data_IF_940347524142
#
_entry.id   IF_940347524142
#
_cell.length_a   1.000
_cell.length_b   1.000
_cell.length_c   1.000
_cell.angle_alpha   90.00
_cell.angle_beta   90.00
_cell.angle_gamma   90.00
#
_symmetry.space_group_name_H-M   'P 1'
#
loop_
_entity.id
_entity.type
_entity.pdbx_description
1 polymer ?
#
# COMPACT_ATOMS: atom_id res chain seq x y z
N UNK A 1 -16.71 -19.97 2.00
CA UNK A 1 -16.92 -18.92 1.49
C UNK A 1 -15.43 -18.73 0.46
N UNK A 2 -15.10 -18.61 -0.33
CA UNK A 2 -14.07 -18.31 -1.45
C UNK A 2 -13.05 -17.14 -0.96
N UNK A 3 -12.06 -17.36 -0.62
CA UNK A 3 -10.67 -16.18 -0.28
C UNK A 3 -10.58 -15.67 -1.82
N UNK A 4 -11.22 -13.86 -1.14
CA UNK A 4 -10.53 -13.02 -2.15
C UNK A 4 -9.52 -13.54 -3.16
N UNK A 5 -9.34 -12.96 -4.41
CA UNK A 5 -8.02 -13.00 -5.09
C UNK A 5 -7.21 -12.19 -4.57
N UNK A 6 -7.47 -11.16 -4.79
CA UNK A 6 -6.74 -9.97 -4.00
C UNK A 6 -5.61 -9.96 -2.75
N UNK A 7 -6.19 -10.95 -2.02
CA UNK A 7 -5.63 -11.06 -0.56
C UNK A 7 -4.24 -11.80 -0.53
N UNK A 8 -3.93 -12.30 -1.55
CA UNK A 8 -2.18 -12.71 -1.78
C UNK A 8 -1.26 -11.39 -2.28
N UNK A 9 -2.22 -10.88 -2.63
CA UNK A 9 -1.26 -9.30 -2.92
C UNK A 9 -1.08 -8.83 -2.39
N UNK A 10 -2.27 -8.38 -1.29
CA UNK A 10 -2.70 -7.41 -0.63
C UNK A 10 -1.31 -7.68 0.84
N UNK A 11 -1.64 -9.47 1.21
CA UNK A 11 -0.95 -9.72 1.96
C UNK A 11 1.14 -9.95 2.10
N UNK A 12 1.39 -10.22 0.41
CA UNK A 12 2.41 -9.74 -0.38
C UNK A 12 3.30 -8.38 0.14
N UNK A 13 2.12 -6.86 -0.09
CA UNK A 13 2.56 -5.81 0.00
C UNK A 13 2.62 -5.09 1.55
N UNK A 14 1.74 -6.21 2.52
CA UNK A 14 2.26 -6.06 3.90
C UNK A 14 3.02 -6.45 4.45
N UNK A 15 3.46 -7.90 3.68
CA UNK A 15 4.60 -7.99 4.50
C UNK A 15 5.96 -7.41 4.04
N UNK A 16 6.07 -6.72 2.83
CA UNK A 16 7.31 -6.11 1.72
C UNK A 16 7.38 -4.17 3.41
N UNK A 17 6.01 -3.71 3.35
CA UNK A 17 6.39 -2.82 3.93
C UNK A 17 6.54 -3.21 5.99
N UNK A 18 6.37 -4.26 6.49
CA UNK A 18 6.73 -4.81 7.56
C UNK A 18 7.99 -5.50 7.78
N UNK A 19 8.73 -5.81 6.68
CA UNK A 19 9.99 -6.03 6.39
C UNK A 19 10.77 -4.40 6.32
N UNK A 20 10.07 -3.53 6.01
CA UNK A 20 10.81 -2.13 6.09
C UNK A 20 10.53 -1.73 7.92
N UNK A 21 10.49 -2.05 8.49
CA UNK A 21 9.80 -2.06 9.92
C UNK A 21 8.86 -0.48 9.97
N UNK A 22 7.80 -0.87 9.26
CA UNK A 22 6.55 0.14 9.25
C UNK A 22 5.73 -0.85 9.72
N UNK A 23 4.58 0.08 10.67
CA UNK A 23 3.61 -0.67 11.74
C UNK A 23 2.49 -0.34 10.50
N UNK A 24 1.47 -1.33 9.63
CA UNK A 24 0.18 -1.25 9.26
C UNK A 24 -0.79 -1.94 9.96
N UNK A 25 -1.39 -1.06 9.27
CA UNK A 25 -2.73 -0.99 9.61
C UNK A 25 -3.94 -1.69 8.02
N UNK A 26 -4.68 -2.50 8.39
CA UNK A 26 -5.78 -2.90 7.02
C UNK A 26 -7.40 -2.24 7.42
N UNK A 27 -7.43 -1.23 5.99
CA UNK A 27 -8.28 -0.39 6.16
C UNK A 27 -8.88 0.53 7.15
N UNK A 28 -8.13 0.59 8.41
CA UNK A 28 -7.95 1.41 9.61
C UNK A 28 -6.72 1.61 10.11
N UNK A 29 -6.95 2.54 11.09
CA UNK A 29 -5.80 2.21 12.16
C UNK A 29 -5.32 1.25 12.70
N UNK A 30 -3.85 1.13 13.04
CA UNK A 30 -3.79 -0.54 13.55
C UNK A 30 -3.95 -0.89 14.68
N UNK A 31 -3.87 -1.49 15.35
CA UNK A 31 -4.46 -1.60 17.25
C UNK A 31 -3.28 -2.80 17.97
N UNK A 32 -2.73 -2.47 18.63
CA UNK A 32 -2.70 -1.45 18.81
C UNK A 32 -1.98 -0.22 18.17
N UNK A 33 -2.17 1.29 18.21
CA UNK A 33 -1.42 2.18 17.54
C UNK A 33 -0.38 2.59 18.25
N UNK A 34 0.49 3.04 17.45
CA UNK A 34 2.11 3.18 17.96
C UNK A 34 2.20 4.51 18.78
N UNK A 35 2.38 4.09 19.87
CA UNK A 35 2.77 5.40 20.93
C UNK A 35 3.55 6.39 20.14
N UNK A 36 4.47 5.84 18.99
CA UNK A 36 5.09 7.17 18.25
C UNK A 36 4.21 8.08 17.38
N UNK A 37 2.75 7.87 17.02
CA UNK A 37 1.67 8.26 16.21
C UNK A 37 2.26 7.99 14.57
N UNK A 38 3.26 6.95 14.27
CA UNK A 38 3.45 6.18 13.10
C UNK A 38 2.99 5.09 12.72
N UNK A 39 2.45 5.23 11.02
CA UNK A 39 1.85 4.08 10.95
C UNK A 39 1.44 4.25 9.21
N UNK A 40 1.35 3.53 8.57
CA UNK A 40 0.22 3.24 6.97
C UNK A 40 -0.26 2.41 7.20
N UNK A 41 -1.91 2.87 6.65
CA UNK A 41 -2.95 1.95 6.50
C UNK A 41 -3.08 2.03 4.83
N UNK A 42 -3.38 0.66 4.69
CA UNK A 42 -3.48 -0.05 3.55
C UNK A 42 -4.85 -0.18 3.32
N UNK A 43 -5.10 0.35 1.79
CA UNK A 43 -6.43 0.33 1.26
C UNK A 43 -6.41 -0.46 0.10
N UNK A 44 -7.31 -1.99 -0.33
CA UNK A 44 -7.38 -2.30 -1.95
C UNK A 44 -8.47 -2.26 -2.26
N UNK A 45 -8.29 -1.85 -4.11
CA UNK A 45 -9.53 -2.33 -4.48
C UNK A 45 -9.53 -4.10 -4.85
N UNK A 46 -10.61 -4.55 -5.07
CA UNK A 46 -10.96 -6.06 -5.40
C UNK A 46 -10.20 -6.65 -6.39
N UNK A 47 -9.34 -5.75 -7.46
CA UNK A 47 -8.69 -5.96 -8.64
C UNK A 47 -9.43 -6.15 -9.81
N UNK A 48 -8.75 -6.76 -10.85
CA UNK A 48 -9.95 -6.43 -11.78
C UNK A 48 -9.12 -7.88 -12.97
N UNK A 49 -9.42 -8.78 -13.35
CA UNK A 49 -9.12 -9.56 -14.62
C UNK A 49 -9.13 -8.90 -15.82
N UNK A 50 -7.72 -8.66 -15.84
CA UNK A 50 -7.68 -8.03 -17.58
C UNK A 50 -7.48 -9.15 -18.31
N UNK A 51 -7.69 -9.21 -19.77
CA UNK A 51 -7.42 -10.22 -21.21
C UNK A 51 -6.11 -9.74 -21.57
N UNK A 52 -5.16 -10.69 -21.63
CA UNK A 52 -3.58 -10.43 -22.54
C UNK A 52 -3.98 -9.97 -23.45
N UNK A 53 -2.31 -9.01 -24.11
CA UNK A 53 -2.59 -7.99 -25.31
C UNK A 53 -1.69 -8.45 -25.82
N UNK A 54 -1.40 -8.32 -26.91
CA UNK A 54 -0.21 -8.79 -27.22
C UNK A 54 0.97 -7.87 -27.50
N UNK A 55 0.44 -6.24 -26.70
CA UNK A 55 0.98 -5.21 -26.64
C UNK A 55 1.46 -5.11 -24.65
N UNK A 56 0.90 -6.07 -24.31
CA UNK A 56 0.95 -5.90 -22.58
C UNK A 56 0.47 -7.51 -22.00
N UNK A 57 1.27 -8.08 -22.12
CA UNK A 57 1.82 -9.54 -21.69
C UNK A 57 2.09 -9.50 -20.34
N UNK A 58 1.35 -8.61 -19.66
CA UNK A 58 1.70 -8.57 -17.84
C UNK A 58 0.55 -8.45 -17.08
N UNK A 59 -1.00 -9.07 -17.33
CA UNK A 59 -1.94 -9.25 -16.44
C UNK A 59 -2.78 -9.97 -17.03
N UNK A 60 -2.75 -11.14 -16.14
CA UNK A 60 -4.27 -11.83 -15.70
C UNK A 60 -4.73 -11.22 -14.49
N UNK A 61 -4.46 -10.49 -13.86
CA UNK A 61 -4.72 -9.34 -12.54
C UNK A 61 -4.27 -7.96 -12.83
N UNK A 62 -5.03 -7.27 -12.08
CA UNK A 62 -4.62 -5.38 -12.15
C UNK A 62 -5.57 -5.31 -10.43
N UNK A 63 -4.74 -4.18 -10.24
CA UNK A 63 -5.59 -3.97 -9.10
C UNK A 63 -4.82 -2.40 -8.58
N UNK A 64 -5.49 -1.40 -7.91
CA UNK A 64 -4.93 -0.27 -7.55
C UNK A 64 -5.26 -0.61 -5.82
N UNK A 65 -3.92 0.33 -5.41
CA UNK A 65 -3.94 0.02 -4.02
C UNK A 65 -3.53 1.28 -3.48
N UNK A 66 -4.03 1.62 -2.08
CA UNK A 66 -3.60 3.08 -1.34
C UNK A 66 -3.10 2.76 -0.33
N UNK A 67 -1.58 3.38 -0.19
CA UNK A 67 -1.01 3.31 1.30
C UNK A 67 -0.89 5.28 1.61
N UNK A 68 -1.99 4.99 2.88
CA UNK A 68 -1.96 6.23 3.85
C UNK A 68 -0.97 6.54 4.61
N UNK A 69 0.30 7.11 4.48
CA UNK A 69 1.15 7.42 5.85
C UNK A 69 0.81 8.26 6.79
N UNK A 70 0.75 8.04 8.17
CA UNK A 70 0.21 9.10 8.83
C UNK A 70 1.43 9.11 10.16
N UNK A 71 1.60 10.12 10.10
CA UNK A 71 2.58 10.56 11.19
C UNK A 71 2.40 11.81 12.11
N UNK A 72 2.86 12.51 13.32
CA UNK A 72 2.48 13.61 13.83
C UNK A 72 2.28 14.70 13.73
N UNK A 73 3.50 14.72 12.62
CA UNK A 73 3.80 16.10 11.72
C UNK A 73 4.13 15.83 10.50
N UNK A 74 4.49 17.05 9.65
CA UNK A 74 4.42 16.92 8.27
C UNK A 74 5.97 16.33 7.67
N UNK A 75 7.22 16.27 8.61
CA UNK A 75 7.81 15.58 7.74
C UNK A 75 8.31 14.21 8.07
N UNK A 76 7.73 13.27 9.51
CA UNK A 76 7.84 12.15 9.63
C UNK A 76 6.58 11.52 9.01
N UNK A 77 5.54 12.25 8.63
CA UNK A 77 4.41 11.79 7.58
C UNK A 77 4.98 11.82 6.24
N UNK A 78 6.10 12.52 5.76
CA UNK A 78 6.56 12.61 4.05
C UNK A 78 7.59 11.69 4.28
N UNK A 79 8.69 11.55 5.60
CA UNK A 79 9.76 10.47 5.78
C UNK A 79 9.00 8.86 5.32
N UNK A 80 7.81 8.72 6.10
CA UNK A 80 6.67 7.41 6.18
C UNK A 80 6.54 7.65 4.80
N UNK A 81 6.50 8.19 3.40
CA UNK A 81 5.94 8.19 2.63
C UNK A 81 7.26 7.39 1.72
N UNK A 82 8.00 8.15 1.86
CA UNK A 82 9.85 7.91 1.12
C UNK A 82 10.71 6.43 1.36
N UNK A 83 9.64 5.90 3.02
CA UNK A 83 10.19 4.99 3.06
C UNK A 83 9.21 3.42 2.48
N UNK A 84 8.07 4.16 2.21
CA UNK A 84 6.89 3.04 1.68
C UNK A 84 7.17 3.08 0.37
N UNK A 85 7.94 4.39 -0.32
CA UNK A 85 8.38 3.96 -1.74
C UNK A 85 9.36 3.30 -2.11
N UNK A 86 10.49 2.97 -0.92
CA UNK A 86 12.26 2.34 -1.10
C UNK A 86 11.42 1.03 -0.45
N UNK A 87 10.15 0.91 0.43
CA UNK A 87 9.78 -0.77 0.45
C UNK A 87 9.14 -1.70 -0.82
N UNK A 88 8.72 -0.71 -1.25
CA UNK A 88 7.38 -0.98 -2.44
C UNK A 88 8.30 -1.01 -3.87
N UNK A 89 9.79 -0.50 -3.55
CA UNK A 89 10.69 -0.61 -4.96
C UNK A 89 11.28 -1.96 -5.67
N UNK A 90 10.95 -2.74 -4.37
CA UNK A 90 11.56 -4.05 -4.73
C UNK A 90 10.64 -4.84 -5.02
N UNK A 91 11.10 -6.77 -5.61
CA UNK A 91 9.97 -7.70 -6.13
C UNK A 91 9.02 -7.86 -4.82
N UNK A 92 7.38 -7.67 -5.05
CA UNK A 92 6.62 -8.21 -4.19
C UNK A 92 7.21 -9.75 -4.97
N UNK A 93 6.64 -10.81 -3.45
CA UNK A 93 6.32 -12.48 -3.82
C UNK A 93 4.89 -13.09 -3.59
N UNK A 94 4.37 -13.23 -4.51
CA UNK A 94 3.03 -13.59 -4.63
C UNK A 94 3.22 -15.24 -5.03
N UNK A 95 2.84 -16.24 -4.31
CA UNK A 95 2.74 -17.41 -5.02
C UNK A 95 1.94 -18.09 -5.66
N UNK A 96 2.69 -18.83 -7.18
CA UNK A 96 1.92 -19.11 -8.10
C UNK A 96 2.08 -18.03 -9.03
N UNK A 97 2.55 -16.36 -8.95
CA UNK A 97 2.65 -15.42 -9.76
C UNK A 97 3.84 -14.55 -9.53
N UNK A 98 3.51 -14.20 -11.03
CA UNK A 98 5.05 -13.28 -11.67
C UNK A 98 4.33 -11.70 -10.78
N UNK A 99 5.07 -11.33 -9.91
CA UNK A 99 4.24 -9.76 -10.04
C UNK A 99 5.45 -9.02 -10.68
N UNK A 100 4.71 -7.44 -11.02
CA UNK A 100 5.59 -6.52 -11.44
C UNK A 100 5.57 -5.57 -10.01
N UNK A 101 6.83 -4.85 -9.98
CA UNK A 101 6.90 -3.95 -8.88
C UNK A 101 5.58 -2.58 -9.49
N UNK A 102 5.39 -2.42 -7.68
CA UNK A 102 4.22 -1.55 -7.96
C UNK A 102 4.49 -0.03 -8.55
N UNK A 103 3.85 0.35 -9.35
CA UNK A 103 3.86 1.54 -10.02
C UNK A 103 3.44 3.06 -9.06
N UNK A 104 4.05 4.05 -8.85
CA UNK A 104 3.28 5.11 -8.25
C UNK A 104 2.84 6.20 -9.07
N UNK A 105 1.30 6.01 -8.73
CA UNK A 105 0.24 7.34 -9.25
C UNK A 105 0.20 8.79 -8.35
N UNK A 106 0.97 8.60 -7.75
CA UNK A 106 1.01 9.79 -6.90
C UNK A 106 -0.54 9.73 -5.94
N UNK A 107 -0.62 10.92 -5.48
CA UNK A 107 -1.77 10.95 -4.55
C UNK A 107 -1.99 12.91 -4.17
N UNK A 108 -3.05 13.10 -3.56
CA UNK A 108 -2.60 14.46 -3.21
C UNK A 108 -1.87 14.87 -2.31
N UNK A 109 -2.13 16.38 -2.05
CA UNK A 109 -0.44 16.53 -1.02
C UNK A 109 -1.15 16.43 0.57
N UNK A 110 -0.05 16.57 1.42
CA UNK A 110 0.33 15.64 3.14
C UNK A 110 -0.99 16.79 3.51
N UNK A 111 -1.84 16.18 4.65
CA UNK A 111 -3.21 16.93 4.84
C UNK A 111 -2.82 17.23 6.43
N UNK A 112 -3.67 17.84 7.43
CA UNK A 112 -3.67 17.71 8.78
C UNK A 112 -4.99 17.40 8.90
N UNK A 113 -5.26 16.42 10.09
CA UNK A 113 -6.01 15.90 10.47
C UNK A 113 -6.35 16.24 11.95
N UNK A 114 -7.46 17.42 12.24
CA UNK A 114 -7.53 18.20 13.38
C UNK A 114 -8.94 17.18 14.39
N UNK A 115 -9.60 16.56 13.61
CA UNK A 115 -10.38 15.62 14.30
C UNK A 115 -10.37 14.56 15.12
N UNK A 116 -8.35 14.04 14.96
CA UNK A 116 -8.15 13.26 15.86
C UNK A 116 -7.07 13.73 16.96
N UNK A 117 -7.13 13.26 17.95
CA UNK A 117 -6.77 13.78 19.23
C UNK A 117 -5.01 12.97 20.05
N UNK A 118 -4.33 13.24 19.81
CA UNK A 118 -3.66 14.28 19.59
C UNK A 118 -4.00 14.62 17.45
N UNK A 119 -3.94 15.72 17.01
CA UNK A 119 -3.85 15.93 15.46
C UNK A 119 -2.49 15.29 14.91
N UNK A 120 -3.25 15.00 14.01
CA UNK A 120 -1.97 14.15 12.90
C UNK A 120 -1.67 14.66 11.70
N UNK A 121 -0.97 14.27 11.02
CA UNK A 121 -0.70 14.59 9.37
C UNK A 121 -0.73 13.24 8.69
N UNK A 122 -1.30 13.58 7.29
CA UNK A 122 -1.45 12.20 6.73
C UNK A 122 -1.61 12.67 5.02
N UNK A 123 -0.38 11.72 4.23
CA UNK A 123 -0.43 11.41 3.37
C UNK A 123 -0.72 10.37 2.51
N UNK A 124 -1.86 9.95 1.91
CA UNK A 124 -2.20 9.10 0.53
C UNK A 124 -1.95 8.49 -0.84
N UNK A 125 -0.94 7.66 -1.30
CA UNK A 125 -0.07 7.70 -1.99
C UNK A 125 -0.94 6.41 -2.62
N UNK A 126 -1.34 6.65 -4.16
CA UNK A 126 -1.59 5.67 -4.93
C UNK A 126 -0.96 4.65 -5.86
N UNK A 127 -1.13 3.43 -5.71
CA UNK A 127 0.08 2.65 -6.64
C UNK A 127 -0.90 1.70 -6.83
N UNK A 128 -0.01 1.00 -8.44
CA UNK A 128 -0.80 0.19 -9.35
C UNK A 128 -0.30 -1.10 -9.23
N UNK A 129 -0.91 -2.15 -9.70
CA UNK A 129 -0.10 -3.35 -9.06
C UNK A 129 -0.48 -4.41 -10.11
N UNK A 130 0.44 -5.33 -10.72
CA UNK A 130 -0.19 -6.15 -12.04
C UNK A 130 0.34 -7.45 -11.92
N UNK A 131 0.31 -8.77 -12.16
CA UNK A 131 0.59 -10.06 -11.98
C UNK A 131 0.05 -10.50 -13.17
N UNK A 132 0.65 -11.39 -12.96
CA UNK A 132 0.60 -12.67 -14.17
C UNK A 132 1.01 -14.08 -13.40
N UNK A 133 -0.55 -15.31 -13.81
CA UNK A 133 0.15 -17.03 -13.19
C UNK A 133 0.76 -17.65 -14.18
#
# INVERSE_FOLDING_TARGET
MTTPAVLPHRDAVRAALEAAQLVVGLGGAPDPVPSSGMYVVLYFTPGQSLPESLADARTDFDSLFQVTCVGPDEERCLWLADKVRTALYGPLTVAGRVVWRPEELGGPPVQRDDDVSPPLFYVPVQYRLQSTS
#
